data_IF_091522918712
#
_entry.id   IF_091522918712
#
_cell.length_a   1.000
_cell.length_b   1.000
_cell.length_c   1.000
_cell.angle_alpha   90.00
_cell.angle_beta   90.00
_cell.angle_gamma   90.00
#
_symmetry.space_group_name_H-M   'P 1'
#
loop_
_entity.id
_entity.type
_entity.pdbx_description
1 polymer ?
#
# COMPACT_ATOMS: atom_id res chain seq x y z
N UNK A 1 25.99 -1.58 75.65
CA UNK A 1 25.02 -0.28 75.01
C UNK A 1 25.34 -0.76 73.69
N UNK A 2 25.23 -2.29 73.07
CA UNK A 2 24.57 -2.65 71.96
C UNK A 2 24.24 -2.13 70.37
N UNK A 3 24.84 -1.66 69.41
CA UNK A 3 23.94 -1.11 68.58
C UNK A 3 23.35 -2.23 67.75
N UNK A 4 22.64 -2.53 67.70
CA UNK A 4 22.49 -4.07 66.98
C UNK A 4 21.92 -3.11 65.29
N UNK A 5 23.13 -3.17 64.49
CA UNK A 5 22.71 -2.51 62.73
C UNK A 5 21.94 -3.38 62.35
N UNK A 6 20.80 -3.40 61.88
CA UNK A 6 20.03 -4.58 61.25
C UNK A 6 20.35 -4.27 59.63
N UNK A 7 20.83 -5.37 58.80
CA UNK A 7 21.48 -5.11 57.80
C UNK A 7 20.28 -5.81 56.98
N UNK A 8 18.89 -5.33 57.10
CA UNK A 8 18.05 -6.20 56.17
C UNK A 8 17.20 -5.22 55.08
N UNK A 9 17.11 -3.73 55.50
CA UNK A 9 16.68 -3.08 54.88
C UNK A 9 16.62 -2.75 53.25
N UNK A 10 18.38 -2.91 53.21
CA UNK A 10 18.78 -2.13 52.32
C UNK A 10 18.89 -3.02 50.82
N UNK A 11 18.88 -4.34 51.36
CA UNK A 11 18.82 -5.43 50.80
C UNK A 11 17.67 -5.93 50.35
N UNK A 12 16.20 -5.49 50.64
CA UNK A 12 14.73 -5.50 50.46
C UNK A 12 14.40 -4.36 49.42
N UNK A 13 15.31 -3.44 49.61
CA UNK A 13 14.61 -1.99 48.50
C UNK A 13 15.31 -2.17 47.88
N UNK A 14 16.42 -2.64 47.32
CA UNK A 14 17.62 -3.64 45.73
C UNK A 14 16.64 -4.13 45.26
N UNK A 15 16.15 -5.07 45.83
CA UNK A 15 15.06 -6.30 45.18
C UNK A 15 13.94 -5.73 45.21
N UNK A 16 13.24 -4.61 45.23
CA UNK A 16 12.00 -4.32 45.41
C UNK A 16 12.35 -3.32 44.06
N UNK A 17 13.33 -2.75 43.75
CA UNK A 17 13.42 -1.99 43.00
C UNK A 17 13.34 -2.49 41.50
N UNK A 18 14.48 -3.36 41.66
CA UNK A 18 14.59 -4.60 40.76
C UNK A 18 13.64 -5.20 40.29
N UNK A 19 12.66 -5.45 41.23
CA UNK A 19 11.52 -6.19 40.17
C UNK A 19 10.32 -5.60 40.01
N UNK A 20 10.76 -4.21 40.63
CA UNK A 20 9.66 -2.88 39.49
C UNK A 20 9.96 -2.78 38.61
N UNK A 21 11.25 -2.84 38.08
CA UNK A 21 11.95 -2.25 36.72
C UNK A 21 12.07 -3.28 36.04
N UNK A 22 11.87 -4.67 36.46
CA UNK A 22 11.71 -5.84 35.22
C UNK A 22 10.06 -5.70 34.96
N UNK A 23 8.95 -5.43 36.04
CA UNK A 23 7.55 -5.37 35.81
C UNK A 23 7.22 -4.25 34.73
N UNK A 24 8.22 -3.01 35.32
CA UNK A 24 7.86 -2.40 34.16
C UNK A 24 8.00 -2.58 32.32
N UNK A 25 9.11 -2.92 32.33
CA UNK A 25 9.86 -3.31 31.23
C UNK A 25 9.28 -4.47 30.31
N UNK A 26 8.73 -5.39 31.40
CA UNK A 26 7.98 -6.85 30.73
C UNK A 26 6.55 -6.37 30.31
N UNK A 27 5.82 -5.11 31.20
CA UNK A 27 4.90 -4.53 30.69
C UNK A 27 4.82 -3.85 29.38
N UNK A 28 5.69 -3.46 29.03
CA UNK A 28 6.48 -2.07 28.24
C UNK A 28 6.33 -2.81 27.05
N UNK A 29 6.84 -4.24 26.95
CA UNK A 29 7.15 -5.16 26.13
C UNK A 29 6.35 -5.81 25.42
N UNK A 30 4.83 -6.16 26.57
CA UNK A 30 3.87 -7.06 26.08
C UNK A 30 2.79 -5.48 25.92
N UNK A 31 2.74 -4.54 25.69
CA UNK A 31 2.03 -3.42 25.25
C UNK A 31 2.13 -3.37 24.18
N UNK A 32 3.53 -3.19 23.05
CA UNK A 32 4.29 -3.26 22.65
C UNK A 32 4.15 -4.77 21.90
N UNK A 33 4.07 -5.58 22.11
CA UNK A 33 3.69 -6.93 21.04
C UNK A 33 2.32 -6.54 21.17
N UNK A 34 1.38 -6.44 21.94
CA UNK A 34 0.03 -6.42 21.99
C UNK A 34 -0.88 -5.85 20.46
N UNK A 35 -0.15 -4.33 20.21
CA UNK A 35 0.23 -3.16 19.28
C UNK A 35 0.60 -3.52 18.27
N UNK A 36 1.43 -4.42 18.20
CA UNK A 36 1.86 -5.02 16.82
C UNK A 36 1.70 -6.48 16.41
N UNK A 37 0.57 -6.61 16.96
CA UNK A 37 -0.51 -7.99 16.42
C UNK A 37 -1.60 -6.99 16.58
N UNK A 38 -2.05 -5.98 16.83
CA UNK A 38 -3.32 -5.44 16.12
C UNK A 38 -3.15 -4.46 15.26
N UNK A 39 -2.15 -4.23 14.58
CA UNK A 39 -1.55 -3.47 13.89
C UNK A 39 -1.77 -4.60 12.53
N UNK A 40 -2.54 -3.65 11.88
CA UNK A 40 -3.04 -4.69 10.23
C UNK A 40 -1.66 -4.99 9.91
N UNK A 41 -1.63 -6.11 9.60
CA UNK A 41 -0.24 -6.59 9.06
C UNK A 41 -0.86 -6.23 7.76
N UNK A 42 -0.11 -5.35 7.00
CA UNK A 42 -0.07 -4.43 5.86
C UNK A 42 0.12 -6.05 5.15
N UNK A 43 -0.18 -7.47 5.00
CA UNK A 43 0.04 -8.18 4.44
C UNK A 43 -0.20 -8.10 3.16
N UNK A 44 0.68 -8.00 2.32
CA UNK A 44 0.38 -7.78 0.68
C UNK A 44 -0.01 -8.88 -0.04
N UNK A 45 0.19 -10.47 1.26
CA UNK A 45 -1.02 -11.21 0.89
C UNK A 45 -2.10 -11.84 1.34
N UNK A 46 -2.67 -11.03 1.85
CA UNK A 46 -4.30 -11.09 1.97
C UNK A 46 -5.29 -10.96 0.84
N UNK A 47 -4.68 -11.54 -0.17
CA UNK A 47 -5.42 -12.58 -1.19
C UNK A 47 -6.18 -13.56 -0.72
N UNK A 48 -6.09 -14.57 0.52
CA UNK A 48 -6.61 -15.23 1.24
C UNK A 48 -7.99 -14.29 1.68
N UNK A 49 -8.90 -14.08 1.26
CA UNK A 49 -10.31 -13.78 1.58
C UNK A 49 -11.09 -14.04 3.47
N UNK A 50 -11.12 -13.10 4.24
CA UNK A 50 -11.45 -13.52 5.44
C UNK A 50 -13.11 -14.23 5.61
N UNK A 51 -13.54 -14.21 4.67
CA UNK A 51 -15.12 -14.99 4.85
C UNK A 51 -15.48 -15.79 3.63
N UNK A 52 -14.61 -16.47 2.66
CA UNK A 52 -14.56 -18.07 2.55
C UNK A 52 -15.87 -17.23 1.06
N UNK A 53 -16.19 -16.44 0.66
CA UNK A 53 -17.33 -16.03 -0.32
C UNK A 53 -16.77 -15.62 -1.75
N UNK A 54 -16.99 -16.61 -2.63
CA UNK A 54 -16.76 -16.03 -4.23
C UNK A 54 -17.12 -15.15 -4.57
N UNK A 55 -16.19 -14.23 -4.91
CA UNK A 55 -16.15 -12.72 -5.02
C UNK A 55 -16.44 -13.31 -6.53
N UNK A 56 -17.39 -12.18 -6.84
CA UNK A 56 -17.85 -11.94 -8.13
C UNK A 56 -16.52 -10.69 -8.91
N UNK A 57 -16.60 -11.34 -10.07
CA UNK A 57 -15.29 -10.44 -11.27
C UNK A 57 -16.26 -9.72 -11.23
N UNK A 58 -16.36 -8.34 -11.14
CA UNK A 58 -16.51 -6.69 -11.72
C UNK A 58 -15.86 -6.31 -12.96
N UNK A 59 -16.83 -5.86 -14.28
CA UNK A 59 -16.21 -5.26 -14.92
C UNK A 59 -15.91 -3.56 -14.70
N UNK A 60 -14.67 -3.17 -15.19
CA UNK A 60 -14.08 -2.04 -14.86
C UNK A 60 -13.86 -1.33 -16.18
N UNK A 61 -15.03 -0.38 -16.83
CA UNK A 61 -14.18 0.17 -18.00
C UNK A 61 -13.49 1.84 -17.84
N UNK A 62 -12.59 1.52 -18.27
CA UNK A 62 -11.40 2.97 -18.06
C UNK A 62 -11.40 3.48 -19.36
N UNK A 63 -11.73 4.79 -19.60
CA UNK A 63 -12.26 5.44 -20.79
C UNK A 63 -11.18 6.31 -21.10
N UNK A 64 -10.52 6.78 -21.86
CA UNK A 64 -9.35 7.84 -22.21
C UNK A 64 -10.57 8.95 -23.17
N UNK A 65 -10.34 10.29 -21.96
CA UNK A 65 -11.13 11.46 -22.02
C UNK A 65 -10.44 12.40 -22.96
N UNK A 66 -9.05 12.55 -22.84
CA UNK A 66 -7.96 13.39 -23.43
C UNK A 66 -7.87 13.10 -25.13
N UNK A 67 -8.08 13.69 -26.11
CA UNK A 67 -8.12 14.38 -27.34
C UNK A 67 -6.75 14.17 -27.59
N UNK A 68 -6.11 13.31 -29.13
CA UNK A 68 -4.60 12.88 -29.29
C UNK A 68 -4.20 12.30 -28.35
N UNK A 69 -4.37 11.87 -26.78
CA UNK A 69 -3.64 10.55 -26.03
C UNK A 69 -3.99 9.66 -26.70
N UNK A 70 -2.55 8.56 -26.87
CA UNK A 70 -2.42 7.32 -26.74
C UNK A 70 -2.37 6.56 -25.61
N UNK A 71 -3.27 5.62 -25.18
CA UNK A 71 -3.20 4.61 -24.08
C UNK A 71 -1.98 3.94 -24.25
N UNK A 72 -0.93 3.76 -22.96
CA UNK A 72 0.11 2.64 -23.50
C UNK A 72 -0.47 1.69 -22.88
N UNK A 73 -0.25 0.04 -23.67
CA UNK A 73 -1.00 -1.00 -23.54
C UNK A 73 0.24 -1.77 -22.42
N UNK A 74 0.04 -2.32 -21.53
CA UNK A 74 -1.10 -2.82 -20.58
C UNK A 74 -1.61 -1.75 -19.46
N UNK A 75 -2.79 -1.72 -19.35
CA UNK A 75 -2.89 -0.81 -17.91
C UNK A 75 -2.54 -1.94 -16.71
N UNK A 76 -2.39 -1.12 -15.25
CA UNK A 76 -2.17 -1.67 -14.55
C UNK A 76 -2.88 -1.70 -13.09
N UNK A 77 -3.04 -2.62 -12.60
CA UNK A 77 -4.33 -2.14 -11.36
C UNK A 77 -3.69 -3.65 -10.07
N UNK A 78 -3.66 -2.84 -9.36
CA UNK A 78 -3.02 -3.21 -7.24
C UNK A 78 -3.72 -3.07 -6.74
N UNK A 79 -3.91 -4.15 -5.68
CA UNK A 79 -4.51 -3.74 -4.82
C UNK A 79 -4.05 -3.24 -3.62
N UNK A 80 -3.29 -2.10 -3.52
CA UNK A 80 -2.70 -1.47 -2.42
C UNK A 80 -2.53 0.56 -2.80
N UNK A 81 -2.11 1.15 -1.81
CA UNK A 81 -2.12 2.56 -2.19
C UNK A 81 -0.81 2.83 -3.01
N UNK A 82 -0.80 2.95 -4.49
CA UNK A 82 0.25 3.62 -4.69
C UNK A 82 0.78 4.61 -4.52
N UNK A 83 -0.36 5.99 -3.97
CA UNK A 83 0.11 6.70 -3.50
C UNK A 83 1.23 6.80 -2.15
N UNK A 84 0.62 6.28 -1.41
CA UNK A 84 1.55 5.82 -0.03
C UNK A 84 2.82 5.13 -0.16
N UNK A 85 2.63 4.42 -1.52
CA UNK A 85 3.83 3.65 -2.36
C UNK A 85 5.20 4.29 -2.58
N UNK A 86 4.72 5.15 -2.96
CA UNK A 86 5.75 6.27 -3.92
C UNK A 86 6.26 7.51 -3.06
N UNK A 87 5.43 7.66 -2.00
CA UNK A 87 6.31 8.35 -0.96
C UNK A 87 7.05 7.55 0.14
N UNK A 88 6.83 6.72 0.13
CA UNK A 88 7.45 5.84 1.03
C UNK A 88 8.44 5.74 0.58
N UNK A 89 8.83 5.64 -1.04
CA UNK A 89 9.92 5.35 -1.95
C UNK A 89 10.53 6.61 -1.48
N UNK A 90 10.47 7.89 -2.10
CA UNK A 90 10.54 8.83 -1.99
C UNK A 90 11.65 9.32 -0.93
N UNK A 91 10.67 8.96 0.48
CA UNK A 91 11.34 9.13 2.00
C UNK A 91 12.54 7.95 2.22
N UNK A 92 12.57 7.08 0.90
CA UNK A 92 13.92 5.73 1.30
C UNK A 92 14.36 5.65 -0.07
N UNK A 93 14.85 6.45 -0.76
CA UNK A 93 15.48 5.96 -2.10
C UNK A 93 16.30 5.46 -2.45
N UNK A 94 16.85 4.77 -1.07
CA UNK A 94 18.13 3.71 -1.00
C UNK A 94 17.77 2.23 -1.00
N UNK A 95 16.55 2.09 -1.03
CA UNK A 95 15.98 0.39 -1.57
C UNK A 95 15.72 0.18 -3.00
N UNK A 96 15.47 1.06 -3.89
CA UNK A 96 15.10 0.76 -5.15
C UNK A 96 16.08 1.77 -5.91
N UNK A 97 16.32 1.12 -7.08
CA UNK A 97 17.54 2.68 -7.91
C UNK A 97 16.04 3.19 -8.93
N UNK A 98 15.01 2.33 -9.17
CA UNK A 98 13.52 2.74 -10.05
C UNK A 98 12.53 2.33 -9.16
N UNK A 99 11.16 3.27 -9.19
CA UNK A 99 9.94 3.00 -8.70
C UNK A 99 9.43 1.64 -8.94
N UNK A 100 9.50 1.03 -9.88
CA UNK A 100 9.02 0.17 -10.54
C UNK A 100 9.73 -1.14 -9.72
N UNK A 101 11.06 -1.55 -9.64
CA UNK A 101 11.89 -1.86 -8.69
C UNK A 101 11.24 -1.94 -7.10
N UNK A 102 11.37 -0.62 -6.52
CA UNK A 102 10.53 -1.07 -5.44
C UNK A 102 8.86 -1.31 -5.64
N UNK A 103 8.29 -0.89 -6.39
CA UNK A 103 6.84 -1.76 -6.37
C UNK A 103 6.93 -3.50 -6.25
N UNK A 104 7.98 -3.63 -6.59
CA UNK A 104 8.36 -5.52 -7.41
C UNK A 104 8.56 -6.05 -6.05
N UNK A 105 9.09 -5.01 -5.21
CA UNK A 105 9.93 -5.65 -3.94
C UNK A 105 8.88 -5.56 -2.93
N UNK A 106 7.96 -4.29 -3.12
CA UNK A 106 6.82 -4.30 -1.90
C UNK A 106 6.17 -5.22 -2.46
N UNK A 107 5.53 -5.72 -3.83
CA UNK A 107 4.47 -6.72 -4.13
C UNK A 107 4.77 -8.44 -3.81
N UNK A 108 6.14 -8.59 -3.27
CA UNK A 108 6.52 -10.02 -3.12
C UNK A 108 6.53 -10.52 -4.47
N UNK A 109 5.55 -11.69 -4.00
CA UNK A 109 5.30 -12.64 -5.21
C UNK A 109 3.47 -12.12 -6.02
N UNK A 110 2.74 -11.13 -5.50
CA UNK A 110 1.76 -10.69 -6.05
C UNK A 110 2.11 -9.83 -7.52
N UNK A 111 1.71 -10.07 -8.47
CA UNK A 111 1.61 -9.60 -9.81
C UNK A 111 0.43 -8.73 -10.24
N UNK A 112 0.58 -7.23 -10.41
CA UNK A 112 -0.28 -6.89 -10.57
C UNK A 112 -0.89 -7.15 -12.13
N UNK A 113 -3.14 -6.70 -11.80
CA UNK A 113 -3.82 -6.89 -12.57
C UNK A 113 -3.59 -6.30 -13.79
N UNK A 114 -3.10 -7.24 -14.75
CA UNK A 114 -3.07 -6.33 -16.28
C UNK A 114 -4.40 -6.35 -17.58
N UNK A 115 -4.31 -5.46 -17.54
CA UNK A 115 -5.99 -5.40 -18.96
C UNK A 115 -4.93 -4.56 -20.57
N UNK A 116 -5.38 -5.22 -21.55
CA UNK A 116 -5.00 -4.26 -23.05
C UNK A 116 -5.59 -3.25 -23.23
N UNK A 117 -5.23 -2.80 -23.93
CA UNK A 117 -5.79 -1.68 -24.40
C UNK A 117 -7.03 -1.90 -25.74
N UNK A 118 -8.24 -1.90 -25.57
CA UNK A 118 -8.77 -2.05 -27.07
C UNK A 118 -8.80 -1.27 -28.14
N UNK A 119 -9.07 -1.44 -29.44
CA UNK A 119 -8.59 -0.61 -30.58
C UNK A 119 -9.65 0.82 -30.94
N UNK A 120 -10.71 0.54 -29.51
CA UNK A 120 -11.45 1.91 -29.65
C UNK A 120 -11.20 2.85 -28.49
N UNK A 121 -9.74 2.32 -28.02
CA UNK A 121 -9.32 3.51 -26.68
C UNK A 121 -9.95 3.33 -25.38
N UNK A 122 -10.67 2.18 -25.04
CA UNK A 122 -11.67 1.63 -23.68
C UNK A 122 -10.35 0.18 -23.03
N UNK A 123 -10.67 0.29 -22.20
CA UNK A 123 -9.84 -0.66 -21.39
C UNK A 123 -11.18 -1.56 -20.83
N UNK A 124 -10.87 -2.78 -20.42
CA UNK A 124 -12.10 -3.56 -19.80
C UNK A 124 -11.37 -4.51 -19.09
N UNK A 125 -11.47 -3.97 -17.74
CA UNK A 125 -10.62 -5.39 -16.73
C UNK A 125 -11.93 -6.07 -16.27
N UNK A 126 -11.77 -7.10 -15.79
CA UNK A 126 -12.27 -7.88 -14.88
C UNK A 126 -11.53 -7.86 -13.41
N UNK A 127 -11.93 -7.28 -12.49
CA UNK A 127 -11.56 -7.55 -10.82
C UNK A 127 -12.26 -7.62 -10.29
N UNK A 128 -12.17 -8.13 -8.80
CA UNK A 128 -12.59 -8.92 -7.86
C UNK A 128 -13.01 -7.46 -6.90
N UNK A 129 -14.38 -7.13 -6.25
CA UNK A 129 -14.96 -6.16 -4.91
C UNK A 129 -13.99 -5.75 -3.97
N UNK A 130 -13.58 -4.67 -4.23
CA UNK A 130 -12.67 -4.05 -3.04
C UNK A 130 -11.78 -2.53 -3.65
N UNK A 131 -10.71 -2.47 -2.64
CA UNK A 131 -10.39 -0.98 -2.94
C UNK A 131 -8.87 -1.64 -4.10
N UNK A 132 -8.93 -1.17 -5.32
CA UNK A 132 -8.46 -1.17 -6.39
C UNK A 132 -7.44 0.33 -6.32
N UNK A 133 -6.11 0.05 -7.04
CA UNK A 133 -5.55 1.51 -7.20
C UNK A 133 -5.07 1.08 -9.19
N UNK A 134 -5.52 2.26 -9.92
CA UNK A 134 -5.23 2.21 -11.53
C UNK A 134 -4.00 2.57 -12.00
N UNK A 135 -2.84 2.29 -12.34
CA UNK A 135 -1.87 2.82 -13.12
C UNK A 135 -1.99 2.84 -14.50
N UNK A 136 -2.06 3.77 -15.27
CA UNK A 136 -2.69 4.17 -16.56
C UNK A 136 -1.58 4.71 -17.10
N UNK A 137 -0.91 4.95 -18.07
CA UNK A 137 0.10 5.96 -19.07
C UNK A 137 -0.07 6.41 -20.60
N UNK A 138 -0.30 7.22 -20.57
CA UNK A 138 -0.25 7.98 -22.18
C UNK A 138 0.40 9.11 -22.41
N UNK A 139 0.90 8.77 -24.12
CA UNK A 139 1.70 10.01 -25.25
C UNK A 139 0.27 10.52 -25.57
N UNK A 140 0.53 11.68 -25.32
CA UNK A 140 0.25 13.06 -26.63
C UNK A 140 0.74 13.24 -27.53
N UNK A 141 -0.20 13.59 -28.74
CA UNK A 141 0.61 13.67 -29.91
C UNK A 141 1.83 15.08 -29.71
N UNK A 142 1.64 15.54 -28.75
CA UNK A 142 3.37 16.37 -28.69
C UNK A 142 4.20 16.05 -27.97
N UNK A 143 4.16 14.84 -27.30
CA UNK A 143 5.16 13.81 -27.02
C UNK A 143 5.48 14.01 -25.60
N UNK A 144 4.33 14.85 -24.94
CA UNK A 144 3.84 14.86 -23.65
C UNK A 144 3.75 13.27 -23.03
N UNK A 145 4.00 12.86 -21.89
CA UNK A 145 3.73 11.75 -21.19
C UNK A 145 3.20 12.00 -19.92
N UNK A 146 1.68 11.87 -19.54
CA UNK A 146 1.05 11.26 -18.94
C UNK A 146 0.56 10.06 -18.04
N UNK A 147 0.68 10.54 -16.77
CA UNK A 147 0.52 8.69 -15.65
C UNK A 147 -0.39 9.22 -14.65
N UNK A 148 -1.44 8.11 -14.79
CA UNK A 148 -2.07 7.83 -13.77
C UNK A 148 -2.46 7.33 -12.56
N UNK A 149 -2.96 7.35 -11.33
CA UNK A 149 -1.95 6.38 -10.13
C UNK A 149 -3.50 6.98 -9.20
N UNK A 150 -4.74 6.24 -10.03
CA UNK A 150 -6.44 6.30 -9.11
C UNK A 150 -6.52 5.40 -8.51
N UNK A 151 -7.34 5.53 -7.66
CA UNK A 151 -8.52 4.61 -6.60
C UNK A 151 -9.31 4.36 -7.23
N UNK A 152 -9.74 3.09 -7.09
CA UNK A 152 -11.09 2.77 -7.53
C UNK A 152 -11.74 1.54 -6.81
N UNK A 153 -12.46 2.36 -5.64
CA UNK A 153 -13.21 1.26 -5.43
C UNK A 153 -14.89 0.36 -6.13
N UNK A 154 -14.34 -0.68 -6.10
CA UNK A 154 -15.54 -1.79 -6.31
C UNK A 154 -16.30 -2.03 -5.57
N UNK A 155 -17.55 -1.98 -5.48
CA UNK A 155 -18.87 -2.31 -4.55
C UNK A 155 -19.05 -2.88 -5.64
N UNK A 156 -20.63 -3.51 -5.34
CA UNK A 156 -21.17 -5.00 -6.05
C UNK A 156 -21.55 -4.83 -7.61
N UNK A 157 -21.18 -3.48 -8.66
CA UNK A 157 -21.86 -3.50 -9.53
C UNK A 157 -20.48 -2.83 -10.54
N UNK A 158 -20.61 -3.05 -11.84
CA UNK A 158 -20.02 -2.31 -12.87
C UNK A 158 -19.59 -1.00 -12.83
N UNK A 159 -18.21 -0.69 -12.87
CA UNK A 159 -17.76 0.34 -12.73
C UNK A 159 -16.79 1.15 -14.13
N UNK A 160 -17.39 2.31 -14.45
CA UNK A 160 -16.25 3.53 -15.07
C UNK A 160 -15.38 4.21 -14.31
N UNK A 161 -14.37 4.41 -15.24
CA UNK A 161 -13.24 5.45 -14.48
C UNK A 161 -12.86 6.06 -15.85
N UNK A 162 -12.65 7.28 -15.73
CA UNK A 162 -12.30 8.65 -16.81
C UNK A 162 -10.96 8.91 -17.07
N UNK A 163 -10.07 8.68 -17.30
CA UNK A 163 -8.87 9.67 -17.56
C UNK A 163 -9.21 10.80 -18.47
N UNK A 164 -9.15 11.81 -17.29
CA UNK A 164 -8.67 13.48 -17.58
C UNK A 164 -7.53 14.21 -17.17
N UNK A 165 -6.95 15.42 -17.50
CA UNK A 165 -6.20 16.05 -17.64
C UNK A 165 -5.95 16.38 -15.80
N UNK A 166 -7.43 16.55 -15.26
CA UNK A 166 -7.45 17.09 -13.88
C UNK A 166 -7.41 15.99 -12.66
N UNK A 167 -7.31 14.48 -13.18
CA UNK A 167 -7.17 13.48 -12.18
C UNK A 167 -5.63 13.08 -12.51
N UNK A 168 -4.60 13.31 -13.64
CA UNK A 168 -3.24 12.74 -14.11
C UNK A 168 -2.78 13.14 -12.26
N UNK A 169 -1.78 12.13 -12.01
CA UNK A 169 -0.78 12.21 -11.26
C UNK A 169 0.54 12.96 -11.84
N UNK A 170 1.25 12.85 -12.72
CA UNK A 170 2.35 13.21 -13.07
C UNK A 170 2.13 13.75 -14.63
N UNK A 171 2.87 15.01 -15.15
CA UNK A 171 3.03 15.36 -16.69
C UNK A 171 4.57 15.80 -16.91
N UNK A 172 5.02 14.89 -18.23
CA UNK A 172 6.11 15.16 -18.29
C UNK A 172 6.60 15.23 -19.49
N UNK A 173 6.95 16.10 -19.83
CA UNK A 173 7.31 17.08 -21.25
C UNK A 173 8.82 15.86 -21.36
N UNK A 174 8.89 15.88 -22.58
CA UNK A 174 10.12 15.24 -23.08
C UNK A 174 10.56 16.48 -24.13
N UNK A 175 11.77 16.97 -23.62
CA UNK A 175 12.51 17.61 -24.27
C UNK A 175 13.46 17.21 -25.41
#
# INVERSE_FOLDING_TARGET
>A
MSSTTEPGSGFLMLVLRVSLAVALIGALLFAGWRIYRRLPADSPNQTVFADGRPRQALRLVVRNKIAGATLRSPLEFFHFNLAAARREYEASPRLARQFDDFLMRRMHDVTPVKADVSGDGHVVAQLWSGDWWLRAHATLSSGEEIEWRLPVALNDRDQSVDLLFENAYERTKKF
#
